data_IF_254172959517
#
_entry.id   IF_254172959517
#
_cell.length_a   1.000
_cell.length_b   1.000
_cell.length_c   1.000
_cell.angle_alpha   90.00
_cell.angle_beta   90.00
_cell.angle_gamma   90.00
#
_symmetry.space_group_name_H-M   'P 1'
#
loop_
_entity.id
_entity.type
_entity.pdbx_description
1 polymer ?
#
# COMPACT_ATOMS: atom_id res chain seq x y z
N UNK A 1 -15.77 37.45 -2.31
CA UNK A 1 -15.28 37.36 -0.37
C UNK A 1 -15.47 35.98 -0.45
N UNK A 2 -16.84 35.63 -0.77
CA UNK A 2 -16.89 33.70 -0.17
C UNK A 2 -15.93 33.42 -0.94
N UNK A 3 -16.01 32.90 -2.91
CA UNK A 3 -15.14 32.61 -3.16
C UNK A 3 -13.97 32.51 -3.64
N UNK A 4 -13.33 33.73 -3.22
CA UNK A 4 -11.75 33.81 -3.17
C UNK A 4 -12.12 33.03 -2.00
N UNK A 5 -11.91 33.28 -0.44
CA UNK A 5 -11.69 32.49 0.39
C UNK A 5 -11.97 31.14 0.03
N UNK A 6 -12.57 30.30 -0.86
CA UNK A 6 -12.63 28.54 -1.11
C UNK A 6 -11.46 28.96 -1.91
N UNK A 7 -10.82 29.79 -2.74
CA UNK A 7 -10.10 29.52 -4.00
C UNK A 7 -9.15 29.44 -3.43
N UNK A 8 -8.88 30.25 -2.36
CA UNK A 8 -7.35 30.35 -1.24
C UNK A 8 -7.18 28.93 -0.58
N UNK A 9 -8.20 28.40 -0.30
CA UNK A 9 -8.59 27.12 0.38
C UNK A 9 -7.99 25.85 -0.47
N UNK A 10 -8.50 25.98 -1.42
CA UNK A 10 -8.37 24.78 -2.81
C UNK A 10 -6.44 25.19 -2.85
N UNK A 11 -5.87 26.24 -3.77
CA UNK A 11 -4.59 26.55 -3.83
C UNK A 11 -3.97 26.05 -2.68
N UNK A 12 -4.38 26.25 -1.03
CA UNK A 12 -3.31 25.70 -0.26
C UNK A 12 -3.54 23.98 -0.23
N UNK A 13 -4.64 23.44 -0.30
CA UNK A 13 -4.67 21.97 -0.46
C UNK A 13 -3.89 21.31 -1.56
N UNK A 14 -4.28 22.07 -2.71
CA UNK A 14 -2.85 21.30 -4.16
C UNK A 14 -1.61 21.71 -3.18
N UNK A 15 -1.13 23.00 -2.85
CA UNK A 15 0.29 22.52 -2.43
C UNK A 15 0.91 21.82 -1.54
N UNK A 16 -0.06 21.22 -0.15
CA UNK A 16 -0.04 19.95 0.58
C UNK A 16 0.04 18.94 0.04
N UNK A 17 -0.69 18.57 -1.18
CA UNK A 17 -0.77 17.59 -2.07
C UNK A 17 0.99 17.33 -2.75
N UNK A 18 0.76 18.48 -3.45
CA UNK A 18 2.07 18.63 -4.44
C UNK A 18 3.68 18.28 -2.86
N UNK A 19 3.53 18.90 -2.05
CA UNK A 19 4.66 18.59 -0.75
C UNK A 19 4.52 17.18 -0.56
N UNK A 20 3.61 16.61 -0.43
CA UNK A 20 3.54 15.19 -0.16
C UNK A 20 4.16 14.07 -1.50
N UNK A 21 4.17 14.82 -2.57
CA UNK A 21 4.64 14.24 -4.34
C UNK A 21 6.29 14.46 -3.73
N UNK A 22 6.33 15.61 -3.43
CA UNK A 22 7.94 16.08 -3.34
C UNK A 22 8.58 15.23 -2.23
N UNK A 23 8.25 15.19 -0.68
CA UNK A 23 8.24 14.26 -0.07
C UNK A 23 8.64 12.25 -0.26
N UNK A 24 7.99 12.18 -1.13
CA UNK A 24 8.19 10.64 -2.29
C UNK A 24 9.18 10.95 -2.93
N UNK A 25 8.82 11.94 -3.88
CA UNK A 25 10.58 11.81 -4.63
C UNK A 25 11.61 11.92 -4.43
N UNK A 26 11.84 12.72 -3.39
CA UNK A 26 13.23 13.08 -2.44
C UNK A 26 13.39 11.40 -1.38
N UNK A 27 12.72 10.99 -1.21
CA UNK A 27 12.60 9.39 -1.11
C UNK A 27 13.34 8.33 -1.89
N UNK A 28 12.57 8.45 -3.21
CA UNK A 28 12.71 7.71 -4.16
C UNK A 28 13.89 7.89 -5.04
N UNK A 29 14.38 9.61 -4.78
CA UNK A 29 15.80 9.62 -5.14
C UNK A 29 16.90 9.42 -4.59
N UNK A 30 16.53 9.10 -3.27
CA UNK A 30 17.70 8.61 -1.90
C UNK A 30 18.07 7.63 -1.67
N UNK A 31 17.14 6.52 -2.53
CA UNK A 31 17.03 5.49 -2.12
C UNK A 31 17.59 4.55 -3.76
N UNK A 32 18.65 3.83 -3.67
CA UNK A 32 19.00 3.03 -5.32
C UNK A 32 18.22 2.20 -5.38
N UNK A 33 17.34 1.46 -4.47
CA UNK A 33 16.15 -0.02 -4.78
C UNK A 33 15.84 0.14 -3.60
N UNK A 34 14.41 -0.43 -3.79
CA UNK A 34 13.09 -0.70 -3.13
C UNK A 34 12.56 -1.64 -3.18
N UNK A 35 11.68 -2.44 -2.21
CA UNK A 35 11.45 -3.83 -1.65
C UNK A 35 10.03 -3.36 -2.81
N UNK A 36 9.92 -4.61 -3.68
CA UNK A 36 8.10 -4.70 -4.53
C UNK A 36 7.32 -4.05 -3.66
N UNK A 37 7.09 -4.11 -2.30
CA UNK A 37 6.36 -3.87 -1.36
C UNK A 37 6.19 -2.33 -1.04
N UNK A 38 7.53 -2.06 -0.85
CA UNK A 38 7.57 -0.53 -0.16
C UNK A 38 7.13 0.51 -1.64
N UNK A 39 7.32 -0.01 -2.78
CA UNK A 39 6.93 0.27 -4.23
C UNK A 39 5.72 0.60 -4.30
N UNK A 40 4.64 -1.12 -4.17
CA UNK A 40 3.72 -0.86 -4.19
C UNK A 40 2.58 0.02 -3.13
N UNK A 41 3.38 0.34 -1.87
CA UNK A 41 2.83 1.20 -1.03
C UNK A 41 2.75 2.80 -1.62
N UNK A 42 4.00 3.12 -2.39
CA UNK A 42 4.44 4.35 -2.91
C UNK A 42 3.28 4.50 -4.42
N UNK A 43 3.26 3.56 -4.69
CA UNK A 43 2.40 3.84 -5.70
C UNK A 43 0.99 3.36 -5.10
N UNK A 44 0.12 3.04 -4.54
CA UNK A 44 -1.00 3.43 -3.86
C UNK A 44 -0.99 5.51 -3.55
N UNK A 45 -0.08 5.33 -2.37
CA UNK A 45 0.32 6.71 -2.53
C UNK A 45 0.08 7.88 -3.08
N UNK A 46 0.76 7.29 -4.45
CA UNK A 46 0.57 8.44 -5.52
C UNK A 46 -0.64 8.68 -6.10
N UNK A 47 -1.02 7.46 -6.49
CA UNK A 47 -2.45 7.07 -7.15
C UNK A 47 -3.22 7.92 -6.56
N UNK A 48 -3.59 7.82 -5.03
CA UNK A 48 -4.39 8.91 -3.57
C UNK A 48 -4.11 10.20 -4.09
N UNK A 49 -2.94 10.77 -4.41
CA UNK A 49 -2.58 12.35 -4.54
C UNK A 49 -2.98 12.25 -5.41
N UNK A 50 -2.75 11.56 -6.96
CA UNK A 50 -2.96 12.37 -8.27
C UNK A 50 -4.49 12.39 -8.06
N UNK A 51 -5.55 11.39 -7.84
CA UNK A 51 -6.94 11.79 -7.45
C UNK A 51 -7.69 12.93 -6.75
N UNK A 52 -6.86 12.99 -5.53
CA UNK A 52 -6.93 14.23 -4.77
C UNK A 52 -6.29 15.63 -5.39
N UNK A 53 -5.41 15.61 -6.19
CA UNK A 53 -5.04 16.92 -7.36
C UNK A 53 -5.89 16.63 -8.10
N UNK A 54 -6.39 16.12 -9.05
CA UNK A 54 -7.26 16.24 -9.79
C UNK A 54 -8.60 16.79 -9.57
N UNK A 55 -9.21 16.33 -8.49
CA UNK A 55 -10.53 16.84 -7.76
C UNK A 55 -10.23 18.28 -7.58
N UNK A 56 -9.08 18.91 -6.50
CA UNK A 56 -8.89 20.45 -6.28
C UNK A 56 -8.26 21.04 -7.67
N UNK A 57 -7.63 20.47 -8.60
CA UNK A 57 -7.75 21.25 -9.66
C UNK A 57 -8.29 21.74 -10.66
N UNK A 58 -8.95 20.82 -11.11
CA UNK A 58 -10.38 20.74 -11.24
C UNK A 58 -10.98 21.85 -11.16
N UNK A 59 -11.52 21.53 -9.76
CA UNK A 59 -12.10 23.07 -9.08
C UNK A 59 -11.78 24.15 -8.91
N UNK A 60 -10.38 24.32 -9.18
CA UNK A 60 -9.36 25.69 -9.49
C UNK A 60 -10.08 25.55 -10.68
N UNK A 61 -9.42 24.74 -11.70
CA UNK A 61 -10.01 25.53 -13.60
C UNK A 61 -10.91 25.70 -13.62
N UNK A 62 -12.13 25.31 -12.43
CA UNK A 62 -13.47 26.03 -13.04
C UNK A 62 -13.65 27.40 -12.56
N UNK A 63 -13.10 27.72 -11.40
CA UNK A 63 -13.02 29.00 -11.29
C UNK A 63 -11.97 30.35 -11.75
N UNK A 64 -10.75 29.87 -12.14
CA UNK A 64 -9.49 30.48 -12.83
C UNK A 64 -9.63 29.59 -13.79
N UNK A 65 -9.22 29.92 -14.98
CA UNK A 65 -8.57 29.41 -16.55
C UNK A 65 -7.23 29.68 -16.41
N UNK A 66 -6.44 30.62 -15.70
CA UNK A 66 -5.06 30.54 -15.67
C UNK A 66 -4.49 29.69 -14.98
N UNK A 67 -5.34 29.04 -13.75
CA UNK A 67 -4.69 27.62 -13.50
C UNK A 67 -4.45 26.43 -14.05
N UNK A 68 -4.56 26.28 -15.38
CA UNK A 68 -4.08 25.25 -15.89
C UNK A 68 -3.18 24.99 -16.60
N UNK A 69 -1.89 25.83 -16.29
CA UNK A 69 -0.40 25.77 -16.47
C UNK A 69 0.04 24.77 -15.00
N UNK A 70 -0.43 24.96 -13.82
CA UNK A 70 -0.31 24.48 -12.80
C UNK A 70 -0.24 22.54 -12.74
N UNK A 71 -1.60 22.81 -14.19
CA UNK A 71 -1.65 20.63 -14.53
C UNK A 71 -0.35 20.25 -14.65
N UNK A 72 -0.44 20.71 -16.27
CA UNK A 72 0.64 20.44 -16.76
C UNK A 72 2.41 20.10 -16.11
N UNK A 73 2.53 21.37 -14.77
CA UNK A 73 3.73 21.16 -14.76
C UNK A 73 3.56 19.80 -13.49
N UNK A 74 2.45 19.74 -13.03
CA UNK A 74 2.35 18.36 -12.40
C UNK A 74 2.32 16.96 -12.72
N UNK A 75 1.38 16.94 -13.54
CA UNK A 75 1.71 15.70 -14.46
C UNK A 75 2.89 15.38 -15.06
N UNK A 76 3.67 15.82 -15.29
CA UNK A 76 5.26 15.88 -16.16
C UNK A 76 6.01 15.56 -14.57
N UNK A 77 5.86 16.12 -13.90
CA UNK A 77 6.70 15.31 -12.61
C UNK A 77 6.11 14.00 -11.93
N UNK A 78 4.74 13.89 -11.83
CA UNK A 78 4.17 12.95 -11.65
C UNK A 78 4.44 11.60 -12.25
N UNK A 79 4.44 11.82 -13.55
CA UNK A 79 4.70 10.98 -14.79
C UNK A 79 6.28 10.23 -14.21
N UNK A 80 6.86 11.26 -14.47
CA UNK A 80 8.31 11.48 -14.46
C UNK A 80 8.90 10.15 -12.79
N UNK A 81 8.46 10.66 -12.42
CA UNK A 81 8.42 9.97 -10.93
C UNK A 81 7.69 8.52 -10.42
N UNK A 82 6.60 8.04 -11.40
CA UNK A 82 6.26 6.93 -11.67
C UNK A 82 7.10 6.15 -12.43
N UNK A 83 7.77 6.72 -13.46
CA UNK A 83 8.44 6.49 -14.67
C UNK A 83 9.82 5.36 -13.57
N UNK A 84 10.50 6.66 -12.79
CA UNK A 84 11.67 6.22 -12.04
C UNK A 84 11.06 5.19 -10.78
N UNK A 85 10.47 5.02 -10.22
CA UNK A 85 9.67 4.16 -9.09
C UNK A 85 9.66 2.44 -9.98
N UNK A 86 8.70 2.37 -11.05
CA UNK A 86 9.22 1.28 -12.08
C UNK A 86 10.31 0.73 -12.41
N UNK A 87 11.21 1.58 -12.67
CA UNK A 87 12.59 1.54 -13.32
C UNK A 87 13.54 0.81 -12.28
N UNK A 88 13.45 0.77 -11.30
CA UNK A 88 13.71 0.35 -9.41
C UNK A 88 13.67 -1.12 -9.25
N UNK A 89 12.50 -2.10 -10.40
CA UNK A 89 12.59 -3.58 -10.46
C UNK A 89 13.89 -3.69 -11.58
N UNK A 90 14.08 -3.26 -13.08
CA UNK A 90 14.65 -3.57 -13.87
C UNK A 90 16.13 -3.99 -13.57
N UNK A 91 17.12 -2.99 -12.21
CA UNK A 91 17.93 -3.60 -11.90
C UNK A 91 18.30 -4.75 -11.23
N UNK A 92 17.57 -5.00 -10.38
CA UNK A 92 17.37 -5.83 -9.94
C UNK A 92 17.27 -7.22 -10.90
N UNK A 93 16.26 -7.57 -11.86
CA UNK A 93 16.12 -8.91 -12.69
C UNK A 93 17.77 -8.88 -13.21
N UNK A 94 17.71 -7.54 -14.08
CA UNK A 94 18.80 -7.81 -14.77
C UNK A 94 20.01 -8.50 -14.59
N UNK A 95 20.63 -8.90 -13.27
CA UNK A 95 21.55 -9.24 -12.89
C UNK A 95 21.64 -10.99 -12.35
N UNK A 96 20.20 -11.41 -12.30
CA UNK A 96 19.88 -12.65 -12.43
C UNK A 96 20.21 -13.89 -13.72
N UNK A 97 20.37 -13.03 -14.56
CA UNK A 97 19.64 -13.57 -16.03
C UNK A 97 21.25 -14.14 -16.50
N UNK A 98 21.84 -14.11 -16.17
CA UNK A 98 23.39 -14.33 -16.77
C UNK A 98 23.72 -15.82 -16.12
N UNK A 99 23.12 -16.95 -16.64
CA UNK A 99 23.76 -18.14 -16.35
C UNK A 99 23.18 -19.00 -17.50
N UNK A 100 23.77 -19.44 -18.81
CA UNK A 100 23.46 -20.28 -20.01
C UNK A 100 23.48 -21.55 -19.40
N UNK A 101 22.36 -22.48 -19.02
CA UNK A 101 22.68 -23.95 -18.96
C UNK A 101 21.89 -24.32 -19.73
N UNK A 102 22.01 -25.55 -20.59
CA UNK A 102 21.48 -26.10 -21.81
C UNK A 102 20.08 -26.74 -21.71
N UNK A 103 18.90 -26.35 -22.84
CA UNK A 103 17.79 -26.69 -22.78
C UNK A 103 17.66 -28.20 -22.66
N UNK A 104 16.48 -28.80 -22.12
CA UNK A 104 15.59 -29.68 -22.64
C UNK A 104 14.41 -30.16 -22.36
N UNK A 105 13.50 -29.97 -23.72
CA UNK A 105 11.71 -30.17 -23.87
C UNK A 105 11.50 -31.06 -22.99
N UNK A 106 10.38 -31.21 -22.28
CA UNK A 106 8.93 -32.19 -22.79
C UNK A 106 7.57 -31.87 -21.40
N UNK A 107 7.22 -31.21 -22.02
CA UNK A 107 5.55 -31.42 -21.52
C UNK A 107 4.80 -31.89 -20.29
N UNK A 108 3.97 -31.10 -19.81
CA UNK A 108 2.44 -30.95 -19.18
C UNK A 108 2.27 -31.43 -18.08
N UNK A 109 1.80 -30.72 -17.45
CA UNK A 109 0.61 -30.98 -15.85
C UNK A 109 0.42 -31.30 -15.16
N UNK A 110 1.03 -30.66 -14.15
CA UNK A 110 0.18 -30.51 -13.10
C UNK A 110 0.64 -29.84 -11.99
N UNK A 111 0.20 -28.72 -11.64
CA UNK A 111 0.91 -27.71 -10.52
C UNK A 111 0.78 -28.43 -9.38
N UNK A 112 2.24 -28.54 -8.63
CA UNK A 112 2.20 -28.53 -7.55
C UNK A 112 2.09 -27.14 -6.24
N UNK A 113 0.58 -26.88 -5.80
CA UNK A 113 1.01 -25.92 -5.44
C UNK A 113 2.25 -26.00 -4.42
N UNK A 114 3.03 -24.99 -4.63
CA UNK A 114 4.43 -25.01 -4.00
C UNK A 114 4.05 -24.16 -2.73
N UNK A 115 3.54 -24.95 -1.44
CA UNK A 115 3.68 -24.57 -0.15
C UNK A 115 5.00 -24.21 -0.19
N UNK A 116 5.07 -22.98 -0.10
CA UNK A 116 6.34 -22.39 0.49
C UNK A 116 5.92 -22.17 1.82
N UNK A 117 6.81 -23.22 2.75
CA UNK A 117 7.23 -23.24 4.37
C UNK A 117 7.87 -22.15 4.57
N UNK A 118 6.92 -20.95 4.99
CA UNK A 118 7.73 -19.56 5.12
C UNK A 118 8.21 -20.32 6.58
N UNK A 119 9.24 -19.36 7.03
CA UNK A 119 9.58 -19.26 8.50
C UNK A 119 8.66 -18.86 9.45
N UNK A 120 8.45 -19.53 10.35
CA UNK A 120 7.11 -19.17 11.26
C UNK A 120 7.53 -17.60 11.56
N UNK A 121 6.10 -17.31 11.13
CA UNK A 121 6.06 -15.52 11.37
C UNK A 121 5.76 -14.94 12.65
N UNK A 122 6.17 -14.43 12.95
CA UNK A 122 5.96 -13.75 14.48
C UNK A 122 4.91 -12.39 14.26
N UNK A 123 3.72 -13.17 14.25
CA UNK A 123 2.60 -12.14 14.85
C UNK A 123 2.52 -11.11 15.11
N UNK A 124 2.20 -9.88 14.48
CA UNK A 124 2.43 -9.01 15.34
C UNK A 124 1.16 -8.79 16.60
N UNK A 125 1.80 -8.49 17.67
CA UNK A 125 1.07 -8.85 19.46
C UNK A 125 0.02 -7.71 19.54
N UNK A 126 -0.90 -7.70 19.96
CA UNK A 126 -1.68 -6.42 20.26
C UNK A 126 -2.27 -6.34 21.64
N UNK A 127 -1.95 -5.77 22.23
CA UNK A 127 -2.25 -5.92 24.02
C UNK A 127 -3.42 -4.97 24.30
N UNK A 128 -4.67 -4.46 23.24
CA UNK A 128 -5.52 -3.66 23.76
C UNK A 128 -5.25 -1.95 23.75
N UNK A 129 -3.83 -1.86 23.84
CA UNK A 129 -3.51 -0.26 23.49
C UNK A 129 -3.94 0.56 22.06
N UNK A 130 -4.51 1.45 22.58
CA UNK A 130 -4.92 2.45 20.98
C UNK A 130 -3.89 2.78 20.39
N UNK A 131 -2.52 3.20 20.92
CA UNK A 131 -1.10 3.75 20.14
C UNK A 131 -0.76 2.06 19.48
N UNK A 132 -0.93 1.29 19.45
CA UNK A 132 -0.60 -0.45 19.26
C UNK A 132 -1.71 -0.95 18.33
N UNK A 133 -2.83 0.00 17.75
CA UNK A 133 -4.15 -0.26 16.95
C UNK A 133 -3.65 -0.39 15.86
N UNK A 134 -3.29 0.65 15.34
CA UNK A 134 -3.05 1.24 13.88
C UNK A 134 -1.45 0.46 13.30
N UNK A 135 -0.47 0.12 13.69
CA UNK A 135 0.39 -0.92 13.22
C UNK A 135 -0.25 -2.41 13.15
N UNK A 136 -0.54 -2.97 14.29
CA UNK A 136 -1.37 -4.12 14.35
C UNK A 136 -1.97 -4.41 13.52
N UNK A 137 -3.30 -3.44 12.66
CA UNK A 137 -4.16 -3.79 11.63
C UNK A 137 -3.32 -3.58 10.39
N UNK A 138 -2.79 -2.45 10.37
CA UNK A 138 -2.15 -2.56 9.30
C UNK A 138 -1.38 -4.38 8.72
N UNK A 139 -0.65 -4.52 9.46
CA UNK A 139 0.34 -6.17 9.71
C UNK A 139 -1.04 -6.92 9.37
N UNK A 140 -1.96 -7.23 10.34
CA UNK A 140 -2.58 -8.32 10.34
C UNK A 140 -3.95 -8.57 9.34
N UNK A 141 -4.28 -6.91 8.71
CA UNK A 141 -4.44 -6.85 7.21
C UNK A 141 -4.03 -7.57 6.22
N UNK A 142 -3.00 -6.70 6.40
CA UNK A 142 -1.94 -7.42 4.92
C UNK A 142 -1.52 -8.76 5.00
N UNK A 143 -1.06 -9.34 6.45
CA UNK A 143 -0.88 -10.39 6.04
C UNK A 143 -1.90 -11.83 6.14
N UNK A 144 -2.95 -11.25 6.88
CA UNK A 144 -3.78 -12.44 7.71
C UNK A 144 -5.19 -12.24 6.89
N UNK A 145 -5.87 -11.11 6.97
CA UNK A 145 -7.19 -10.71 6.21
C UNK A 145 -7.16 -10.77 4.90
N UNK A 146 -6.53 -10.14 3.78
CA UNK A 146 -6.19 -9.86 2.75
C UNK A 146 -5.94 -11.13 2.11
N UNK A 147 -5.36 -12.47 2.99
CA UNK A 147 -5.19 -13.97 2.47
C UNK A 147 -6.22 -14.57 2.01
N UNK A 148 -6.20 -14.81 0.65
CA UNK A 148 -7.22 -15.67 -0.01
C UNK A 148 -6.82 -17.03 0.42
N UNK A 149 -5.74 -17.63 1.06
CA UNK A 149 -5.83 -19.25 1.10
C UNK A 149 -6.11 -19.48 2.30
N UNK A 150 -6.44 -17.98 3.29
CA UNK A 150 -7.04 -18.53 4.10
C UNK A 150 -8.28 -18.63 4.87
N UNK A 151 -9.45 -19.67 5.16
CA UNK A 151 -10.53 -19.75 5.34
C UNK A 151 -10.68 -18.61 6.99
N UNK A 152 -12.16 -18.19 6.73
CA UNK A 152 -12.17 -17.10 7.95
C UNK A 152 -12.30 -17.99 9.70
N UNK A 153 -12.26 -19.33 9.52
CA UNK A 153 -11.86 -19.63 10.86
C UNK A 153 -10.96 -19.51 11.27
N UNK A 154 -9.68 -20.00 9.80
CA UNK A 154 -8.19 -19.79 10.61
C UNK A 154 -8.06 -18.27 10.67
N UNK A 155 -7.98 -17.27 9.78
CA UNK A 155 -8.05 -15.85 10.48
C UNK A 155 -8.66 -15.49 12.05
N UNK A 156 -9.51 -16.03 12.10
CA UNK A 156 -10.31 -15.99 13.47
C UNK A 156 -9.36 -16.34 14.29
N UNK A 157 -8.67 -17.89 14.38
CA UNK A 157 -7.80 -18.47 14.98
C UNK A 157 -6.10 -17.17 15.20
N UNK A 158 -5.50 -16.73 14.33
CA UNK A 158 -4.78 -15.84 13.89
C UNK A 158 -5.06 -14.90 14.80
N UNK A 159 -6.39 -14.23 14.41
CA UNK A 159 -6.34 -12.55 15.50
C UNK A 159 -6.23 -13.18 17.18
N UNK A 160 -7.05 -14.62 17.55
CA UNK A 160 -6.88 -15.17 19.12
C UNK A 160 -5.14 -15.05 19.18
N UNK A 161 -4.89 -15.79 18.47
CA UNK A 161 -3.09 -15.93 18.98
C UNK A 161 -2.54 -14.67 18.99
N UNK A 162 -2.83 -13.35 18.44
CA UNK A 162 -2.09 -11.93 18.07
C UNK A 162 -2.28 -10.83 19.25
N UNK A 163 -3.59 -12.09 19.74
CA UNK A 163 -4.23 -10.87 20.65
C UNK A 163 -3.68 -11.34 22.09
N UNK A 164 -2.81 -10.15 23.24
CA UNK A 164 -2.32 -10.25 24.22
C UNK A 164 -2.99 -9.60 25.49
N UNK A 165 -3.00 -10.26 26.69
CA UNK A 165 -3.62 -8.90 27.76
C UNK A 165 -4.97 -9.07 27.67
N UNK A 166 -5.54 -7.83 28.20
CA UNK A 166 -6.75 -7.26 27.58
C UNK A 166 -7.99 -7.60 26.92
N UNK A 167 -6.77 -7.28 25.17
CA UNK A 167 -7.22 -7.51 24.40
C UNK A 167 -8.03 -8.78 24.02
N UNK A 168 -7.18 -9.85 24.41
CA UNK A 168 -7.81 -11.46 24.32
C UNK A 168 -8.93 -11.46 25.33
N UNK A 169 -9.04 -11.15 26.53
CA UNK A 169 -10.32 -11.15 27.47
C UNK A 169 -11.76 -10.84 26.21
N UNK A 170 -11.86 -9.70 25.52
CA UNK A 170 -12.85 -9.11 24.76
C UNK A 170 -13.30 -10.25 23.93
N UNK A 171 -12.68 -11.30 23.55
CA UNK A 171 -13.24 -11.79 22.62
C UNK A 171 -12.76 -13.51 23.15
N UNK A 172 -12.68 -13.69 24.71
CA UNK A 172 -12.39 -14.99 24.79
C UNK A 172 -13.50 -15.55 24.91
N UNK A 173 -14.67 -15.42 24.99
CA UNK A 173 -16.14 -15.90 25.04
C UNK A 173 -16.40 -16.21 23.45
N UNK A 174 -16.19 -15.80 22.71
CA UNK A 174 -16.53 -15.93 21.36
C UNK A 174 -16.33 -16.78 20.74
N UNK A 175 -17.12 -17.95 20.66
CA UNK A 175 -16.34 -19.52 19.88
C UNK A 175 -15.93 -18.75 18.52
N UNK A 176 -14.53 -19.93 18.16
CA UNK A 176 -13.96 -19.69 17.20
C UNK A 176 -14.95 -20.45 15.50
N UNK A 177 -15.92 -19.25 15.15
CA UNK A 177 -16.61 -19.55 14.02
C UNK A 177 -16.24 -18.81 12.91
N UNK A 178 -16.31 -19.12 11.71
CA UNK A 178 -16.81 -17.93 10.73
C UNK A 178 -17.65 -16.64 10.92
N UNK A 179 -18.74 -16.85 11.15
CA UNK A 179 -19.85 -15.66 11.59
C UNK A 179 -19.21 -14.94 12.79
N UNK A 180 -18.12 -15.76 14.00
CA UNK A 180 -17.73 -14.85 14.71
C UNK A 180 -16.19 -13.77 14.38
N UNK A 181 -15.74 -14.11 13.40
CA UNK A 181 -14.88 -13.11 12.83
C UNK A 181 -15.20 -11.84 12.04
N UNK A 182 -16.35 -12.00 11.20
CA UNK A 182 -17.09 -10.96 10.38
C UNK A 182 -17.85 -9.49 12.11
N UNK A 183 -18.08 -10.67 12.79
CA UNK A 183 -18.78 -9.41 14.27
C UNK A 183 -17.71 -8.77 15.25
N UNK A 184 -15.92 -9.71 15.24
CA UNK A 184 -14.90 -9.29 16.25
C UNK A 184 -14.22 -8.17 15.59
#
# INVERSE_FOLDING_TARGET
MADEKNQAALVKQRGKIKGCCTRIKTYVDAVESATPVVRAQIEDKLDMYWSEYDTVQSSLEAIDETEVNDRAAFEEAFYSLCGKIREMLNLGAARSAAAPGPSTSVRSTTEPSIHIQLPRLNLPKFSGKYEEWFPFFDTFNSIIHSNESLNATQKFQYLRTSLVGDATNVIHSLEITEANYEIA
#
